data_IF_603267052988
#
_entry.id   IF_603267052988
#
_cell.length_a   1.000
_cell.length_b   1.000
_cell.length_c   1.000
_cell.angle_alpha   90.00
_cell.angle_beta   90.00
_cell.angle_gamma   90.00
#
_symmetry.space_group_name_H-M   'P 1'
#
loop_
_entity.id
_entity.type
_entity.pdbx_description
1 polymer ?
#
# COMPACT_ATOMS: atom_id res chain seq x y z
N UNK A 1 -15.79 -0.33 12.07
CA UNK A 1 -16.54 -0.27 11.33
C UNK A 1 -15.69 -0.02 10.09
N UNK A 2 -15.24 0.56 9.59
CA UNK A 2 -14.77 0.62 8.38
C UNK A 2 -13.68 -0.13 8.21
N UNK A 3 -13.24 -1.59 8.82
CA UNK A 3 -12.18 -2.42 8.72
C UNK A 3 -13.11 -3.83 8.23
N UNK A 4 -14.69 -3.49 9.57
CA UNK A 4 -15.16 -4.66 8.97
C UNK A 4 -16.37 -4.62 8.04
N UNK A 5 -16.52 -2.82 7.35
CA UNK A 5 -17.22 -3.17 5.88
C UNK A 5 -15.91 -3.05 4.71
N UNK A 6 -14.45 -3.32 5.06
CA UNK A 6 -13.89 -3.60 3.61
C UNK A 6 -13.90 -4.52 2.89
N UNK A 7 -14.81 -5.57 2.81
CA UNK A 7 -15.13 -6.56 1.72
C UNK A 7 -16.56 -5.72 0.83
N UNK A 8 -17.19 -4.60 1.66
CA UNK A 8 -17.95 -4.28 1.02
C UNK A 8 -17.27 -2.95 0.12
N UNK A 9 -16.40 -2.16 0.57
CA UNK A 9 -15.42 -1.23 -0.17
C UNK A 9 -14.70 -1.97 -1.37
N UNK A 10 -14.30 -3.26 -1.11
CA UNK A 10 -13.19 -3.76 -2.53
C UNK A 10 -14.52 -4.05 -3.61
N UNK A 11 -15.88 -4.49 -2.94
CA UNK A 11 -17.10 -4.63 -3.79
C UNK A 11 -17.53 -3.38 -4.80
N UNK A 12 -17.40 -2.27 -3.73
CA UNK A 12 -17.90 -1.00 -4.72
C UNK A 12 -16.35 -0.54 -5.42
N UNK A 13 -15.58 -0.78 -4.88
CA UNK A 13 -14.07 -0.47 -5.59
C UNK A 13 -14.44 -1.17 -7.28
N UNK A 14 -14.80 -2.39 -7.23
CA UNK A 14 -14.69 -3.13 -8.54
C UNK A 14 -15.95 -3.01 -9.14
N UNK A 15 -17.18 -2.42 -8.61
CA UNK A 15 -17.67 -2.12 -9.53
C UNK A 15 -18.42 -0.60 -10.59
N UNK A 16 -16.93 0.12 -9.43
CA UNK A 16 -16.74 1.21 -9.81
C UNK A 16 -15.68 1.01 -11.22
N UNK A 17 -14.82 0.30 -11.20
CA UNK A 17 -13.91 -0.04 -12.66
C UNK A 17 -14.93 -0.94 -13.70
N UNK A 18 -16.18 -1.18 -13.48
CA UNK A 18 -16.70 -1.92 -14.70
C UNK A 18 -17.52 -0.61 -15.17
N UNK A 19 -17.55 0.55 -15.03
CA UNK A 19 -18.08 1.59 -15.90
C UNK A 19 -16.78 2.81 -15.93
N UNK A 20 -15.41 2.40 -15.80
CA UNK A 20 -14.72 2.88 -16.38
C UNK A 20 -14.33 3.25 -17.36
N UNK A 21 -13.73 4.06 -17.86
CA UNK A 21 -13.12 4.14 -19.24
C UNK A 21 -11.95 2.58 -19.28
N UNK A 22 -12.25 2.27 -20.08
CA UNK A 22 -11.46 0.86 -21.02
C UNK A 22 -10.51 1.38 -21.99
N UNK A 23 -10.17 2.75 -22.13
CA UNK A 23 -9.11 3.24 -23.01
C UNK A 23 -8.90 4.83 -22.22
N UNK A 24 -7.55 5.34 -22.68
CA UNK A 24 -7.24 6.34 -22.53
C UNK A 24 -7.49 7.21 -23.87
N UNK A 25 -7.20 8.71 -23.66
CA UNK A 25 -8.02 9.79 -24.97
C UNK A 25 -6.61 9.51 -25.76
N UNK A 26 -5.35 9.40 -25.34
CA UNK A 26 -4.86 9.06 -26.61
C UNK A 26 -4.15 8.25 -27.14
N UNK A 27 -4.79 7.74 -28.46
CA UNK A 27 -4.86 6.54 -29.34
C UNK A 27 -3.62 5.93 -29.36
N UNK A 28 -2.04 7.12 -29.41
CA UNK A 28 -1.00 6.33 -29.94
C UNK A 28 -0.16 6.30 -28.62
N UNK A 29 -0.56 6.62 -27.36
CA UNK A 29 0.37 6.47 -26.37
C UNK A 29 0.75 5.12 -26.12
N UNK A 30 1.55 4.78 -26.03
CA UNK A 30 2.59 3.33 -25.59
C UNK A 30 3.50 4.30 -24.00
N UNK A 31 3.51 3.99 -22.72
CA UNK A 31 3.68 4.60 -22.07
C UNK A 31 5.45 3.77 -21.73
N UNK A 32 6.69 3.96 -21.95
CA UNK A 32 8.33 3.72 -21.71
C UNK A 32 8.14 3.54 -20.45
N UNK A 33 7.98 4.21 -19.28
CA UNK A 33 7.37 4.16 -17.84
C UNK A 33 6.38 4.41 -17.17
N UNK A 34 5.62 4.15 -16.19
CA UNK A 34 4.55 4.61 -15.73
C UNK A 34 5.38 4.80 -14.07
N UNK A 35 4.68 6.07 -13.10
CA UNK A 35 4.79 6.57 -11.84
C UNK A 35 3.86 6.55 -11.44
N UNK A 36 3.74 6.20 -10.68
CA UNK A 36 2.23 6.44 -9.38
C UNK A 36 2.81 7.23 -8.17
N UNK A 37 2.27 8.72 -8.34
CA UNK A 37 2.53 9.83 -7.47
C UNK A 37 1.30 9.84 -6.66
N UNK A 38 1.42 9.65 -5.22
CA UNK A 38 0.59 9.91 -4.05
C UNK A 38 1.22 9.86 -2.46
N UNK A 39 0.77 10.29 -1.44
CA UNK A 39 1.45 10.30 -0.36
C UNK A 39 0.59 9.43 0.54
N UNK A 40 1.38 9.27 1.84
CA UNK A 40 0.30 8.02 2.79
C UNK A 40 0.01 6.91 2.39
N UNK A 41 -1.48 7.15 2.60
CA UNK A 41 -2.73 5.84 2.67
C UNK A 41 -2.70 5.81 0.82
N UNK A 42 -2.82 7.25 0.29
CA UNK A 42 -2.91 7.36 -1.39
C UNK A 42 -1.33 7.30 -2.07
N UNK A 43 -0.47 6.94 -1.38
CA UNK A 43 1.01 6.74 -2.14
C UNK A 43 1.57 4.90 -1.80
N UNK A 44 0.80 4.38 -1.16
CA UNK A 44 1.02 2.91 -0.74
C UNK A 44 0.55 2.37 -1.35
N UNK A 45 -0.82 2.93 -2.38
CA UNK A 45 -1.22 1.91 -3.49
C UNK A 45 -0.28 1.98 -4.65
N UNK A 46 0.19 2.80 -5.14
CA UNK A 46 1.45 3.41 -5.99
C UNK A 46 2.98 2.08 -6.03
N UNK A 47 3.34 2.05 -4.11
CA UNK A 47 4.36 1.41 -3.91
C UNK A 47 3.79 -0.11 -3.96
N UNK A 48 2.78 -0.52 -3.44
CA UNK A 48 2.40 -1.65 -4.01
C UNK A 48 2.50 -2.15 -5.29
N UNK A 49 1.73 -1.59 -6.23
CA UNK A 49 1.52 -1.82 -7.81
C UNK A 49 2.92 -2.05 -8.15
N UNK A 50 4.21 -1.00 -7.77
CA UNK A 50 5.44 -0.87 -8.16
C UNK A 50 6.28 -2.52 -7.91
N UNK A 51 5.83 -2.78 -6.88
CA UNK A 51 6.49 -3.92 -6.15
C UNK A 51 5.91 -5.31 -6.69
N UNK A 52 4.35 -5.24 -6.86
CA UNK A 52 3.92 -6.46 -7.54
C UNK A 52 4.16 -6.77 -8.87
N UNK A 53 4.28 -5.76 -9.61
CA UNK A 53 4.43 -5.63 -11.13
C UNK A 53 5.59 -5.41 -11.63
N UNK A 54 6.95 -5.72 -10.82
CA UNK A 54 8.52 -6.01 -10.72
C UNK A 54 8.94 -6.48 -11.87
N UNK A 55 8.05 -7.78 -11.82
CA UNK A 55 8.77 -8.81 -12.90
C UNK A 55 7.59 -9.14 -13.61
N UNK A 56 6.57 -9.07 -13.80
CA UNK A 56 6.13 -8.79 -15.33
C UNK A 56 5.13 -7.47 -15.79
N UNK A 57 5.47 -6.39 -15.48
CA UNK A 57 4.95 -5.35 -16.35
C UNK A 57 6.11 -5.17 -17.11
N UNK A 58 5.99 -4.95 -18.95
CA UNK A 58 6.90 -5.11 -20.01
C UNK A 58 7.73 -4.02 -19.33
N UNK A 59 7.38 -2.32 -18.99
CA UNK A 59 8.09 -1.16 -19.07
C UNK A 59 8.22 -1.13 -17.33
N UNK A 60 8.87 -0.25 -16.60
CA UNK A 60 9.22 -0.17 -15.32
C UNK A 60 7.95 0.76 -14.77
N UNK A 61 7.41 0.17 -13.80
CA UNK A 61 6.19 0.55 -13.09
C UNK A 61 7.10 0.96 -11.54
N UNK A 62 6.66 2.42 -11.46
CA UNK A 62 7.59 3.20 -10.15
C UNK A 62 6.50 3.73 -9.38
N UNK A 63 7.15 4.45 -7.84
CA UNK A 63 6.16 5.14 -7.05
C UNK A 63 7.06 6.00 -6.93
N UNK A 64 6.31 7.63 -6.69
CA UNK A 64 6.72 8.46 -5.88
C UNK A 64 5.93 9.32 -5.40
N UNK A 65 6.68 9.45 -3.76
CA UNK A 65 6.01 10.27 -3.24
C UNK A 65 7.36 11.59 -2.13
N UNK A 66 7.19 12.66 -3.16
CA UNK A 66 8.16 14.02 -3.13
C UNK A 66 7.38 14.94 -3.96
N UNK A 67 7.66 15.87 -3.21
CA UNK A 67 7.77 17.65 -4.00
C UNK A 67 8.28 17.82 -5.50
N UNK A 68 9.21 16.64 -5.72
CA UNK A 68 10.38 17.28 -6.83
C UNK A 68 9.88 15.06 -7.69
N UNK A 69 9.81 16.07 -9.20
CA UNK A 69 9.80 14.71 -10.15
C UNK A 69 11.21 13.89 -10.15
N UNK A 70 11.32 12.63 -10.31
CA UNK A 70 12.59 12.01 -11.02
C UNK A 70 12.98 12.95 -12.49
N UNK A 71 14.11 13.06 -13.03
CA UNK A 71 14.78 13.70 -14.09
C UNK A 71 14.11 13.29 -15.85
N UNK A 72 14.18 11.91 -15.42
CA UNK A 72 13.60 11.08 -16.55
C UNK A 72 12.06 11.12 -16.68
N UNK A 73 11.06 11.89 -15.89
CA UNK A 73 10.00 11.61 -16.17
C UNK A 73 9.77 12.87 -17.44
N UNK A 74 8.84 12.66 -18.34
CA UNK A 74 8.08 13.04 -19.45
C UNK A 74 7.17 13.12 -20.33
N UNK A 75 7.41 13.22 -21.45
CA UNK A 75 6.14 12.70 -22.76
C UNK A 75 6.04 11.28 -23.09
N UNK A 76 7.26 10.54 -22.43
CA UNK A 76 7.10 9.38 -22.61
C UNK A 76 6.71 8.63 -21.37
N UNK A 77 5.98 9.45 -20.04
CA UNK A 77 5.63 8.76 -19.02
C UNK A 77 4.47 8.81 -19.26
N UNK A 78 3.51 7.88 -18.56
CA UNK A 78 2.22 7.40 -17.57
C UNK A 78 2.52 8.20 -16.54
N UNK A 79 1.84 9.33 -16.08
CA UNK A 79 1.82 9.50 -14.46
C UNK A 79 0.40 9.21 -13.91
N UNK A 80 0.06 8.51 -12.92
CA UNK A 80 -1.12 8.17 -12.13
C UNK A 80 -0.94 8.93 -11.03
N UNK A 81 -1.52 9.92 -10.64
CA UNK A 81 -2.21 10.61 -9.41
C UNK A 81 -3.03 10.84 -8.75
N UNK A 82 -2.60 10.20 -7.71
CA UNK A 82 -3.81 9.31 -6.53
C UNK A 82 -3.56 10.07 -5.36
N UNK A 83 -4.47 10.80 -5.37
CA UNK A 83 -4.47 11.73 -4.22
C UNK A 83 -6.20 12.22 -3.55
N UNK A 84 -6.09 11.07 -2.18
CA UNK A 84 -8.08 11.00 -1.62
C UNK A 84 -8.40 12.41 -1.27
N UNK A 85 -7.90 13.52 -1.01
CA UNK A 85 -8.31 14.86 -1.06
C UNK A 85 -8.16 15.45 -1.63
N UNK A 86 -7.22 15.33 -2.84
CA UNK A 86 -6.77 16.29 -4.11
C UNK A 86 -6.01 16.97 -3.82
N UNK A 87 -6.07 17.62 -2.35
CA UNK A 87 -5.46 18.53 -1.81
C UNK A 87 -3.94 18.37 -1.49
N UNK A 88 -3.08 17.21 -1.75
CA UNK A 88 -1.67 16.79 -0.89
C UNK A 88 -0.65 17.55 -1.65
N UNK A 89 0.31 18.71 -1.16
CA UNK A 89 0.94 19.60 -1.38
C UNK A 89 1.94 18.73 -2.33
N UNK A 90 2.50 17.99 -1.87
CA UNK A 90 3.61 17.16 -2.28
C UNK A 90 2.95 16.75 -3.99
N UNK A 91 1.98 16.19 -4.17
CA UNK A 91 1.24 15.28 -5.20
C UNK A 91 0.61 16.17 -6.43
N UNK A 92 0.44 17.55 -5.75
CA UNK A 92 0.02 18.60 -6.59
C UNK A 92 1.37 19.64 -6.86
N UNK A 93 2.45 20.13 -6.48
CA UNK A 93 3.66 20.19 -6.58
C UNK A 93 4.49 18.80 -7.56
N UNK A 94 4.45 17.77 -7.77
CA UNK A 94 4.75 16.64 -8.54
C UNK A 94 4.13 16.53 -9.81
N UNK A 95 2.89 16.81 -9.79
CA UNK A 95 1.81 16.65 -11.12
C UNK A 95 1.81 18.02 -11.44
N UNK A 96 1.87 19.27 -11.39
CA UNK A 96 1.96 20.18 -11.94
C UNK A 96 3.49 19.84 -12.53
N UNK A 97 4.57 19.81 -12.43
CA UNK A 97 5.87 19.45 -12.87
C UNK A 97 5.82 18.57 -13.98
N UNK A 98 4.95 17.00 -14.01
CA UNK A 98 4.51 16.09 -14.59
C UNK A 98 4.13 16.62 -16.26
N UNK A 99 2.64 17.44 -15.89
CA UNK A 99 1.95 18.30 -16.86
C UNK A 99 3.04 19.14 -17.58
N UNK A 100 3.65 20.28 -17.04
CA UNK A 100 4.93 20.97 -17.72
C UNK A 100 5.53 20.61 -18.34
N UNK A 101 6.49 18.82 -18.41
CA UNK A 101 7.33 18.43 -18.91
C UNK A 101 6.17 17.14 -19.78
N UNK A 102 5.08 17.23 -20.15
CA UNK A 102 4.29 16.89 -21.31
C UNK A 102 4.04 15.75 -20.94
N UNK A 103 4.20 15.08 -19.36
CA UNK A 103 3.61 13.26 -19.15
C UNK A 103 2.49 13.40 -19.38
N UNK A 104 1.89 12.18 -19.85
CA UNK A 104 0.52 11.81 -19.58
C UNK A 104 0.14 11.79 -18.59
N UNK A 105 -1.22 12.38 -18.27
CA UNK A 105 -1.70 11.99 -16.37
C UNK A 105 -2.89 11.19 -16.59
N UNK A 106 -3.12 10.50 -15.57
CA UNK A 106 -4.47 9.70 -15.19
C UNK A 106 -4.73 9.84 -13.74
N UNK A 107 -5.88 10.12 -13.21
CA UNK A 107 -6.17 10.48 -11.98
C UNK A 107 -7.00 9.42 -10.98
N UNK A 108 -6.71 9.34 -9.83
CA UNK A 108 -7.76 8.52 -8.80
C UNK A 108 -7.75 9.50 -8.08
N UNK A 109 -8.89 10.34 -7.16
CA UNK A 109 -8.97 11.40 -6.17
C UNK A 109 -10.74 11.26 -5.71
N UNK A 110 -10.99 11.61 -4.47
CA UNK A 110 -12.53 11.81 -4.52
C UNK A 110 -12.82 13.66 -5.02
N UNK A 111 -12.19 14.11 -5.62
CA UNK A 111 -12.08 15.86 -5.55
C UNK A 111 -11.12 16.38 -6.03
N UNK A 112 -11.73 17.63 -4.89
CA UNK A 112 -10.53 18.75 -4.35
C UNK A 112 -9.90 19.13 -5.83
N UNK A 113 -8.51 19.86 -5.89
CA UNK A 113 -7.60 20.60 -6.95
C UNK A 113 -7.13 19.84 -8.03
N UNK A 114 -6.79 18.80 -7.46
CA UNK A 114 -6.43 17.77 -8.68
C UNK A 114 -7.63 17.09 -9.12
N UNK A 115 -9.17 17.00 -9.02
CA UNK A 115 -10.29 16.45 -9.64
C UNK A 115 -10.32 17.57 -10.48
N UNK A 116 -10.24 19.04 -10.04
CA UNK A 116 -10.33 20.20 -11.08
C UNK A 116 -9.16 20.55 -11.93
N UNK A 117 -8.39 20.37 -11.57
CA UNK A 117 -6.57 20.33 -12.57
C UNK A 117 -7.85 19.10 -13.86
N UNK A 118 -8.04 17.82 -13.30
CA UNK A 118 -8.28 16.64 -14.33
C UNK A 118 -9.72 16.94 -14.99
N UNK A 119 -10.18 17.50 -14.96
CA UNK A 119 -11.87 18.13 -15.41
C UNK A 119 -11.27 19.24 -16.23
N UNK A 120 -10.62 20.10 -16.01
CA UNK A 120 -9.94 21.34 -16.80
C UNK A 120 -8.79 20.86 -17.76
N UNK A 121 -8.05 19.73 -17.97
CA UNK A 121 -6.86 19.72 -18.61
C UNK A 121 -7.34 18.17 -19.28
N UNK A 122 -8.61 17.93 -19.31
CA UNK A 122 -8.83 16.71 -19.64
C UNK A 122 -8.54 15.59 -19.06
N UNK A 123 -8.02 15.29 -18.17
CA UNK A 123 -7.11 14.22 -17.65
C UNK A 123 -8.17 12.90 -17.11
N UNK A 124 -8.37 11.99 -17.61
CA UNK A 124 -8.70 10.76 -17.91
C UNK A 124 -8.67 10.44 -15.93
N UNK A 125 -10.48 10.62 -15.23
CA UNK A 125 -10.04 10.96 -13.69
C UNK A 125 -11.01 9.50 -13.45
N UNK A 126 -10.67 8.56 -12.27
CA UNK A 126 -11.44 7.86 -11.64
C UNK A 126 -11.73 8.75 -10.21
N UNK A 127 -13.09 8.70 -10.11
CA UNK A 127 -13.70 9.86 -8.49
C UNK A 127 -14.06 8.75 -8.16
N UNK A 128 -13.18 8.58 -6.78
CA UNK A 128 -13.98 7.11 -5.35
C UNK A 128 -14.65 8.53 -4.55
N UNK A 129 -15.47 7.82 -3.39
CA UNK A 129 -16.06 7.87 -2.94
C UNK A 129 -15.33 8.77 -1.16
N UNK A 130 -15.59 10.25 -1.07
CA UNK A 130 -14.77 10.83 0.18
C UNK A 130 -15.58 10.78 1.54
N UNK A 131 -14.99 11.28 2.45
CA UNK A 131 -16.03 11.16 4.00
C UNK A 131 -15.15 10.30 4.56
N UNK A 132 -14.18 9.53 4.23
CA UNK A 132 -13.33 9.33 5.64
C UNK A 132 -11.68 9.18 5.48
N UNK A 133 -11.13 8.71 6.55
CA UNK A 133 -9.50 8.66 6.43
C UNK A 133 -9.03 8.19 5.44
N UNK A 134 -8.17 8.93 4.58
CA UNK A 134 -7.48 8.44 3.65
C UNK A 134 -7.17 6.66 3.64
N UNK A 135 -6.00 6.66 4.76
CA UNK A 135 -5.72 4.73 5.13
C UNK A 135 -7.12 3.78 4.56
N UNK A 136 -7.83 4.33 5.22
CA UNK A 136 -9.10 3.62 5.48
C UNK A 136 -9.81 3.06 4.05
N UNK A 137 -9.32 3.86 2.71
CA UNK A 137 -9.89 3.77 1.48
C UNK A 137 -9.08 3.32 0.50
N UNK A 138 -8.31 2.38 1.29
CA UNK A 138 -7.35 1.50 0.15
C UNK A 138 -7.53 0.91 -0.92
N UNK A 139 -9.04 0.28 -0.58
CA UNK A 139 -9.05 -0.47 -1.60
C UNK A 139 -9.75 0.00 -2.60
N UNK A 140 -10.86 1.47 -2.61
CA UNK A 140 -10.65 2.13 -3.74
C UNK A 140 -9.36 2.67 -4.47
N UNK A 141 -8.27 2.83 -3.75
CA UNK A 141 -7.02 3.46 -4.35
C UNK A 141 -6.54 2.82 -4.94
N UNK A 142 -6.48 1.30 -4.58
CA UNK A 142 -5.63 0.64 -5.22
C UNK A 142 -6.11 -0.04 -6.07
N UNK A 143 -7.51 -0.24 -6.46
CA UNK A 143 -7.95 -0.34 -7.42
C UNK A 143 -7.90 0.20 -8.62
N UNK A 144 -8.47 1.68 -8.41
CA UNK A 144 -8.30 2.83 -9.24
C UNK A 144 -6.53 2.67 -9.78
N UNK A 145 -5.90 2.98 -9.38
CA UNK A 145 -3.88 2.50 -9.74
C UNK A 145 -4.01 1.44 -10.54
N UNK A 146 -4.47 -0.04 -10.03
CA UNK A 146 -4.65 -1.14 -10.78
C UNK A 146 -5.21 -0.57 -12.45
N UNK A 147 -6.48 0.30 -12.07
CA UNK A 147 -7.40 0.07 -13.56
C UNK A 147 -6.41 0.80 -14.38
N UNK A 148 -5.70 2.32 -14.02
CA UNK A 148 -5.10 2.74 -14.79
C UNK A 148 -3.75 2.21 -15.63
N UNK A 149 -3.27 1.35 -14.41
CA UNK A 149 -1.82 0.10 -15.04
C UNK A 149 -2.12 -0.96 -16.00
N UNK A 150 -3.66 -1.46 -15.80
CA UNK A 150 -4.56 -2.36 -16.71
C UNK A 150 -4.78 -1.66 -18.23
N UNK A 151 -4.94 -0.79 -18.40
CA UNK A 151 -5.07 0.41 -19.44
C UNK A 151 -4.53 0.57 -20.05
N UNK A 152 -3.36 0.66 -19.37
CA UNK A 152 -2.20 1.40 -20.05
C UNK A 152 -1.36 -0.06 -20.81
N UNK A 153 -1.77 -1.37 -20.41
CA UNK A 153 -1.09 -2.82 -20.51
C UNK A 153 -0.16 -3.47 -20.00
N UNK A 154 -0.09 -2.67 -18.69
CA UNK A 154 0.99 -2.97 -17.68
C UNK A 154 0.62 -3.87 -16.39
N UNK A 155 -0.44 -4.58 -16.34
CA UNK A 155 -0.80 -5.17 -15.33
C UNK A 155 -1.07 -6.65 -16.12
N UNK A 156 -1.10 -7.70 -15.92
CA UNK A 156 -1.35 -9.02 -16.19
C UNK A 156 -2.87 -9.19 -15.99
N UNK A 157 -3.56 -9.73 -17.19
CA UNK A 157 -4.88 -10.12 -17.42
C UNK A 157 -5.73 -11.01 -16.20
N UNK A 158 -4.80 -11.92 -15.62
CA UNK A 158 -4.97 -12.91 -14.87
C UNK A 158 -4.77 -12.05 -13.29
N UNK A 159 -3.97 -11.15 -13.16
CA UNK A 159 -4.04 -10.22 -11.71
C UNK A 159 -5.07 -9.34 -11.61
N UNK A 160 -5.35 -8.62 -12.84
CA UNK A 160 -6.71 -7.71 -12.90
C UNK A 160 -7.75 -8.23 -12.13
N UNK A 161 -8.08 -9.60 -13.48
CA UNK A 161 -9.23 -10.13 -13.24
C UNK A 161 -9.40 -10.90 -11.41
N UNK A 162 -8.12 -10.79 -10.89
CA UNK A 162 -8.07 -11.34 -9.46
C UNK A 162 -8.79 -9.92 -8.41
N UNK A 163 -8.68 -9.31 -8.69
CA UNK A 163 -9.58 -8.18 -8.19
C UNK A 163 -10.92 -8.59 -7.80
N UNK A 164 -12.00 -8.97 -9.09
CA UNK A 164 -13.13 -9.62 -9.15
C UNK A 164 -13.19 -10.00 -7.93
N UNK A 165 -12.50 -11.29 -7.28
CA UNK A 165 -12.68 -12.45 -6.35
C UNK A 165 -12.28 -11.77 -5.34
N UNK A 166 -11.34 -11.11 -5.05
CA UNK A 166 -11.35 -10.26 -3.80
C UNK A 166 -12.27 -10.37 -2.57
N UNK A 167 -13.63 -9.09 -3.10
CA UNK A 167 -14.79 -9.16 -2.40
C UNK A 167 -15.15 -10.15 -1.20
N UNK A 168 -15.87 -10.98 -2.37
CA UNK A 168 -16.78 -12.70 -1.68
C UNK A 168 -15.28 -13.20 -1.01
N UNK A 169 -14.14 -13.29 -1.02
CA UNK A 169 -13.17 -13.82 -0.38
C UNK A 169 -13.00 -12.98 1.23
N UNK A 170 -12.80 -12.09 1.15
CA UNK A 170 -12.71 -11.15 2.34
C UNK A 170 -13.99 -11.20 3.20
N UNK A 171 -15.07 -10.93 2.53
CA UNK A 171 -16.31 -11.01 3.35
C UNK A 171 -16.88 -12.99 3.96
N UNK A 172 -16.52 -13.97 3.36
CA UNK A 172 -16.00 -15.34 4.30
C UNK A 172 -15.23 -15.02 5.29
N UNK A 173 -13.98 -14.55 4.64
CA UNK A 173 -12.96 -14.77 5.69
C UNK A 173 -12.68 -13.50 7.01
N UNK A 174 -13.93 -12.64 6.92
CA UNK A 174 -13.64 -11.61 8.02
C UNK A 174 -13.36 -12.17 9.67
N UNK A 175 -14.35 -13.12 9.47
CA UNK A 175 -13.81 -14.30 11.05
C UNK A 175 -12.25 -14.28 11.50
N UNK A 176 -12.01 -15.09 10.51
CA UNK A 176 -11.03 -15.92 10.53
C UNK A 176 -9.54 -14.70 10.43
N UNK A 177 -9.76 -13.11 9.41
CA UNK A 177 -8.93 -12.23 9.82
C UNK A 177 -8.93 -11.98 10.76
N UNK A 178 -9.78 -11.56 11.62
CA UNK A 178 -10.34 -10.99 12.91
C UNK A 178 -9.18 -11.61 14.33
N UNK A 179 -9.70 -13.53 14.10
CA UNK A 179 -8.74 -14.52 15.02
C UNK A 179 -7.43 -14.45 14.98
N UNK A 180 -7.05 -14.34 13.86
CA UNK A 180 -5.79 -14.10 13.15
C UNK A 180 -5.07 -13.02 13.77
N UNK A 181 -5.69 -11.87 13.59
CA UNK A 181 -5.26 -10.73 14.37
C UNK A 181 -5.20 -10.72 15.59
N UNK A 182 -5.93 -10.98 16.18
CA UNK A 182 -5.72 -11.11 17.91
C UNK A 182 -4.93 -12.37 18.57
N UNK A 183 -4.27 -13.26 17.57
CA UNK A 183 -4.01 -14.64 17.96
C UNK A 183 -2.25 -13.71 17.85
N UNK A 184 -1.87 -12.81 17.18
CA UNK A 184 -0.59 -12.01 16.41
C UNK A 184 -0.67 -10.86 17.53
N UNK A 185 -1.85 -10.23 18.10
CA UNK A 185 -1.62 -9.45 19.04
C UNK A 185 -1.09 -9.94 20.90
N UNK A 186 -1.71 -11.18 20.84
CA UNK A 186 -1.34 -12.09 21.52
C UNK A 186 0.47 -12.25 21.74
N UNK A 187 0.53 -12.50 20.90
CA UNK A 187 2.24 -12.83 20.33
C UNK A 187 3.14 -11.33 20.55
N UNK A 188 2.36 -10.39 20.52
CA UNK A 188 3.51 -9.37 20.33
C UNK A 188 3.16 -8.98 22.11
N UNK A 189 2.44 -9.25 22.65
CA UNK A 189 2.50 -8.91 24.05
C UNK A 189 3.46 -7.78 24.73
N UNK A 190 3.00 -6.76 23.94
CA UNK A 190 4.29 -5.31 24.16
C UNK A 190 5.05 -5.04 23.69
N UNK A 191 6.12 -5.62 23.00
CA UNK A 191 7.21 -6.01 22.59
C UNK A 191 7.58 -5.21 21.48
N UNK A 192 8.79 -5.07 21.13
CA UNK A 192 9.01 -4.12 19.84
C UNK A 192 8.64 -4.95 18.59
N UNK A 193 8.01 -4.08 17.50
CA UNK A 193 6.97 -5.25 16.74
C UNK A 193 8.54 -5.33 15.41
N UNK A 194 8.76 -6.21 14.45
CA UNK A 194 10.00 -6.33 13.69
C UNK A 194 9.16 -7.05 12.19
N UNK A 195 8.78 -6.17 11.30
CA UNK A 195 7.84 -6.60 10.09
C UNK A 195 9.14 -7.44 9.11
N UNK A 196 8.93 -8.91 8.66
CA UNK A 196 10.28 -9.32 7.33
C UNK A 196 9.00 -9.69 6.74
N UNK A 197 9.60 -9.95 5.34
CA UNK A 197 8.98 -10.79 3.92
C UNK A 197 9.86 -10.49 3.13
N UNK A 198 9.63 -11.49 1.80
CA UNK A 198 10.41 -10.78 0.78
C UNK A 198 9.77 -9.57 0.01
N UNK A 199 11.13 -9.15 -0.54
CA UNK A 199 11.27 -7.98 -1.76
C UNK A 199 9.88 -7.62 -2.20
N UNK A 200 9.18 -8.35 -2.90
CA UNK A 200 7.64 -8.34 -3.36
C UNK A 200 6.47 -7.86 -2.71
N UNK A 201 6.88 -8.66 -1.40
CA UNK A 201 5.90 -7.63 -0.28
C UNK A 201 5.91 -6.51 0.76
N UNK A 202 7.33 -5.62 0.03
CA UNK A 202 7.76 -4.47 0.48
C UNK A 202 6.71 -3.56 1.08
N UNK A 203 5.87 -3.65 0.04
CA UNK A 203 4.56 -2.54 -0.21
C UNK A 203 3.71 -3.16 0.47
N UNK A 204 3.21 -4.42 1.10
CA UNK A 204 2.18 -4.57 2.54
C UNK A 204 2.76 -4.63 3.76
N UNK A 205 4.64 -4.53 3.83
CA UNK A 205 5.23 -4.73 4.90
C UNK A 205 5.11 -3.06 5.78
N UNK A 206 5.40 -1.96 4.83
CA UNK A 206 5.21 -0.40 4.70
C UNK A 206 3.84 -0.06 5.43
N UNK A 207 2.65 -0.80 4.32
CA UNK A 207 1.43 -0.36 4.92
C UNK A 207 1.36 -1.44 6.17
N UNK A 208 0.91 -2.19 6.61
CA UNK A 208 1.44 -2.91 7.88
C UNK A 208 1.68 -1.82 8.93
N UNK A 209 3.23 -1.67 8.67
CA UNK A 209 3.76 -0.32 9.92
C UNK A 209 3.13 1.33 9.91
N UNK A 210 2.95 1.28 8.46
CA UNK A 210 1.80 2.82 8.65
C UNK A 210 0.65 2.48 9.42
N UNK A 211 -0.23 1.38 9.38
CA UNK A 211 -1.75 0.86 9.69
C UNK A 211 -1.28 0.99 11.68
N UNK A 212 -0.22 0.23 11.69
CA UNK A 212 0.59 0.14 12.88
C UNK A 212 0.72 1.25 13.73
N UNK A 213 1.58 2.32 13.10
CA UNK A 213 2.08 3.55 13.02
C UNK A 213 0.35 4.66 14.00
N UNK A 214 -0.15 4.62 12.29
CA UNK A 214 -1.39 5.34 12.69
C UNK A 214 -2.66 5.16 13.24
N UNK A 215 -2.84 3.66 13.33
CA UNK A 215 -3.88 3.31 14.64
C UNK A 215 -3.73 3.17 15.41
N UNK A 216 -2.54 2.41 16.05
CA UNK A 216 -1.76 1.56 17.13
C UNK A 216 -1.09 3.07 17.90
N UNK A 217 -0.86 3.38 17.55
CA UNK A 217 0.02 4.60 18.06
C UNK A 217 1.82 4.27 18.21
N UNK A 218 2.20 3.22 17.82
CA UNK A 218 3.26 2.29 18.21
C UNK A 218 4.36 1.99 17.17
N UNK A 219 5.64 2.75 16.98
CA UNK A 219 6.41 2.83 16.20
C UNK A 219 6.88 1.20 16.17
N UNK A 220 7.05 0.80 14.49
CA UNK A 220 7.34 -0.43 14.41
C UNK A 220 8.01 -0.07 13.17
N UNK A 221 9.26 -1.31 12.69
CA UNK A 221 10.01 -1.23 12.08
C UNK A 221 9.68 -2.04 10.78
N UNK A 222 10.15 -2.40 9.32
CA UNK A 222 10.57 -3.50 8.75
C UNK A 222 11.31 -3.65 7.94
N UNK A 223 11.78 -4.27 7.28
CA UNK A 223 12.96 -4.87 5.95
C UNK A 223 12.64 -6.14 5.49
N UNK A 224 13.35 -5.95 4.62
CA UNK A 224 13.08 -7.16 3.41
C UNK A 224 14.31 -8.01 2.87
N UNK A 225 13.51 -9.44 2.68
CA UNK A 225 15.06 -10.11 2.33
C UNK A 225 14.89 -10.10 0.92
N UNK A 226 16.16 -10.30 0.12
CA UNK A 226 17.38 -10.77 0.71
C UNK A 226 18.41 -9.90 1.61
N UNK A 227 17.99 -8.55 1.20
CA UNK A 227 18.79 -7.11 1.54
C UNK A 227 19.12 -7.23 3.18
N UNK A 228 18.28 -7.48 4.13
CA UNK A 228 18.70 -7.58 5.12
C UNK A 228 19.81 -8.44 5.84
N UNK A 229 20.03 -9.51 5.27
CA UNK A 229 20.63 -10.73 5.53
C UNK A 229 22.09 -9.95 5.69
N UNK A 230 22.47 -8.47 4.48
CA UNK A 230 24.01 -8.61 4.03
C UNK A 230 24.02 -7.10 5.27
N UNK A 231 23.09 -7.02 6.00
CA UNK A 231 23.30 -5.81 6.91
C UNK A 231 22.54 -5.58 8.12
N UNK A 232 21.37 -6.09 8.34
CA UNK A 232 20.68 -5.97 9.52
C UNK A 232 20.83 -7.39 10.76
N UNK A 233 20.89 -8.50 9.48
CA UNK A 233 21.04 -9.59 10.53
C UNK A 233 22.37 -9.65 11.43
N UNK A 234 23.21 -8.36 11.08
CA UNK A 234 24.81 -8.48 12.23
C UNK A 234 24.11 -7.83 13.42
N UNK A 235 22.94 -6.80 13.73
CA UNK A 235 22.36 -5.96 14.49
C UNK A 235 21.91 -6.83 15.67
N UNK A 236 21.44 -8.11 15.06
CA UNK A 236 20.54 -8.73 15.66
C UNK A 236 21.27 -9.43 16.99
N UNK A 237 22.66 -9.22 16.87
CA UNK A 237 23.50 -9.56 18.33
C UNK A 237 23.21 -8.95 19.68
N UNK A 238 22.57 -7.60 19.39
CA UNK A 238 22.50 -6.54 20.04
C UNK A 238 21.00 -6.69 20.68
N UNK A 239 19.87 -7.62 19.79
CA UNK A 239 18.86 -7.82 19.70
C UNK A 239 18.41 -8.88 21.07
N UNK A 240 17.17 -9.45 20.75
CA UNK A 240 17.06 -10.39 21.91
C UNK A 240 15.31 -10.53 22.16
N UNK A 241 14.50 -10.78 23.52
CA UNK A 241 13.14 -10.76 24.02
C UNK A 241 12.28 -9.72 24.00
N UNK A 242 12.73 -8.38 23.77
CA UNK A 242 11.67 -7.32 23.89
C UNK A 242 11.63 -7.35 22.56
N UNK A 243 11.86 -7.79 21.18
CA UNK A 243 11.51 -8.12 19.97
C UNK A 243 10.85 -9.37 19.48
N UNK A 244 9.83 -8.71 18.53
CA UNK A 244 8.70 -9.87 18.00
C UNK A 244 8.73 -10.05 16.65
N UNK A 245 8.85 -10.87 15.98
CA UNK A 245 9.27 -10.32 14.77
C UNK A 245 8.10 -11.28 14.00
N UNK A 246 7.47 -10.44 13.39
CA UNK A 246 6.23 -11.01 12.49
C UNK A 246 6.68 -10.71 11.36
N UNK A 247 6.69 -12.32 10.42
CA UNK A 247 7.06 -12.58 9.19
C UNK A 247 5.95 -12.95 8.12
N UNK A 248 6.03 -12.08 7.24
CA UNK A 248 5.16 -12.52 5.97
C UNK A 248 5.46 -13.54 5.14
N UNK A 249 4.90 -14.57 5.11
CA UNK A 249 5.32 -15.63 4.10
C UNK A 249 4.41 -15.98 2.93
N UNK A 250 4.55 -16.07 1.67
CA UNK A 250 3.74 -16.01 0.56
C UNK A 250 4.08 -16.79 -0.47
N UNK A 251 3.06 -18.14 -0.97
CA UNK A 251 3.80 -18.77 -1.78
C UNK A 251 4.07 -18.60 -3.03
N UNK A 252 3.89 -17.13 -3.10
CA UNK A 252 5.18 -16.11 -4.46
C UNK A 252 6.34 -15.75 -3.87
N UNK A 253 6.42 -16.22 -2.76
CA UNK A 253 7.80 -16.01 -2.71
C UNK A 253 9.17 -16.72 -3.36
N UNK A 254 10.09 -15.84 -3.76
CA UNK A 254 11.62 -17.06 -4.17
C UNK A 254 11.84 -17.30 -3.30
N UNK A 255 11.99 -19.15 -3.65
CA UNK A 255 12.56 -20.17 -3.04
C UNK A 255 13.36 -20.09 -1.80
N UNK A 256 14.86 -19.16 -2.42
CA UNK A 256 15.94 -18.82 -1.62
C UNK A 256 15.62 -17.71 -0.84
N UNK A 257 14.62 -17.35 -1.05
CA UNK A 257 14.05 -15.91 0.18
C UNK A 257 13.62 -16.94 1.10
N UNK A 258 12.68 -17.83 0.92
CA UNK A 258 11.88 -19.08 1.60
C UNK A 258 13.21 -19.59 2.49
N UNK A 259 14.02 -20.18 2.31
CA UNK A 259 15.32 -20.90 2.95
C UNK A 259 16.04 -19.67 3.79
N UNK A 260 15.98 -18.64 3.38
CA UNK A 260 16.44 -17.65 4.46
C UNK A 260 15.79 -17.45 5.18
N UNK A 261 14.57 -17.12 4.94
CA UNK A 261 13.71 -16.94 6.28
C UNK A 261 13.79 -17.79 7.24
N UNK A 262 13.55 -19.12 6.77
CA UNK A 262 13.62 -20.40 7.73
C UNK A 262 15.05 -20.32 8.12
N UNK A 263 16.14 -19.64 8.07
CA UNK A 263 17.54 -20.13 8.70
C UNK A 263 17.86 -18.93 9.45
N UNK A 264 17.14 -17.38 9.02
CA UNK A 264 16.61 -16.68 10.05
C UNK A 264 15.75 -16.77 10.91
N UNK A 265 14.91 -17.50 11.19
CA UNK A 265 14.20 -17.72 11.92
C UNK A 265 14.37 -18.42 13.55
N UNK A 266 15.32 -19.37 13.22
CA UNK A 266 16.47 -20.28 13.59
C UNK A 266 17.31 -18.85 14.76
N UNK A 267 17.81 -18.10 14.02
CA UNK A 267 18.60 -17.30 14.39
C UNK A 267 18.03 -16.30 15.94
N UNK A 268 17.00 -15.99 15.25
CA UNK A 268 16.10 -14.79 15.88
C UNK A 268 15.68 -15.50 17.05
N UNK A 269 15.49 -16.92 17.15
CA UNK A 269 14.62 -17.52 18.30
C UNK A 269 15.94 -18.21 19.20
N UNK A 270 17.17 -18.27 18.53
CA UNK A 270 18.58 -18.24 19.18
C UNK A 270 18.93 -17.36 20.24
N UNK A 271 18.56 -15.93 19.83
CA UNK A 271 18.85 -14.79 20.26
C UNK A 271 17.71 -14.53 20.99
N UNK A 272 16.79 -15.05 21.70
CA UNK A 272 15.75 -14.76 22.38
C UNK A 272 14.53 -14.09 21.51
N UNK A 273 14.54 -14.05 20.81
CA UNK A 273 13.07 -13.08 20.22
C UNK A 273 11.85 -13.95 19.37
N UNK A 274 10.88 -13.64 19.73
CA UNK A 274 9.56 -14.85 19.05
C UNK A 274 9.20 -14.63 17.80
N UNK A 275 9.10 -15.52 16.99
CA UNK A 275 8.87 -15.29 15.58
C UNK A 275 7.20 -15.86 15.39
N UNK A 276 6.65 -15.00 14.53
CA UNK A 276 5.51 -15.52 14.16
C UNK A 276 5.21 -15.33 12.39
N UNK A 277 5.25 -16.25 12.38
CA UNK A 277 5.12 -16.42 10.83
C UNK A 277 3.72 -16.33 10.20
N UNK A 278 3.37 -15.79 9.63
CA UNK A 278 2.02 -15.04 9.28
C UNK A 278 1.81 -15.65 7.10
N UNK A 279 0.97 -16.72 6.86
CA UNK A 279 0.70 -16.99 5.99
C UNK A 279 -0.72 -16.27 5.77
N UNK A 280 -0.61 -16.00 4.12
CA UNK A 280 -2.17 -15.47 3.49
C UNK A 280 -3.22 -16.59 3.34
N UNK A 281 -4.51 -16.66 3.65
CA UNK A 281 -5.42 -17.36 3.01
C UNK A 281 -5.59 -16.62 1.37
N UNK A 282 -6.21 -18.01 0.33
CA UNK A 282 -7.01 -17.21 -0.72
C UNK A 282 -6.26 -18.11 -1.74
N UNK A 283 -7.18 -18.43 -2.82
CA UNK A 283 -7.23 -19.27 -3.79
C UNK A 283 -5.67 -18.47 -5.63
N UNK A 284 -6.01 -16.69 -5.20
CA UNK A 284 -4.95 -16.70 -6.45
C UNK A 284 -4.37 -15.22 -5.42
N UNK A 285 -3.53 -14.67 -6.26
CA UNK A 285 -2.23 -14.12 -5.41
C UNK A 285 -3.41 -12.46 -4.99
N UNK A 286 -4.04 -11.85 -5.55
CA UNK A 286 -5.12 -10.74 -4.77
C UNK A 286 -5.83 -11.33 -3.88
N UNK A 287 -6.46 -12.17 -3.82
CA UNK A 287 -6.78 -13.27 -2.55
C UNK A 287 -6.26 -13.11 -1.36
N UNK A 288 -4.60 -13.47 -1.89
CA UNK A 288 -3.73 -13.79 -0.48
C UNK A 288 -3.05 -12.61 0.03
N UNK A 289 -3.34 -11.10 -0.95
CA UNK A 289 -2.41 -10.17 -0.52
C UNK A 289 -3.67 -9.44 0.10
N UNK A 290 -5.02 -9.32 0.07
CA UNK A 290 -5.91 -8.55 0.57
C UNK A 290 -6.18 -9.39 1.75
N UNK A 291 -6.25 -10.76 1.84
CA UNK A 291 -6.50 -11.50 3.54
C UNK A 291 -5.42 -10.49 4.38
N UNK A 292 -4.10 -10.80 3.72
CA UNK A 292 -3.06 -9.91 4.67
C UNK A 292 -3.39 -8.80 4.92
N UNK A 293 -3.74 -7.58 4.24
CA UNK A 293 -4.34 -6.64 4.29
C UNK A 293 -5.01 -6.49 5.32
N UNK A 294 -5.91 -7.52 5.43
CA UNK A 294 -7.19 -7.10 6.31
C UNK A 294 -7.01 -7.40 7.41
N UNK A 295 -6.07 -8.50 7.66
CA UNK A 295 -5.27 -9.33 8.61
C UNK A 295 -4.33 -8.06 9.76
N UNK A 296 -4.20 -7.46 8.74
CA UNK A 296 -3.24 -6.17 9.09
C UNK A 296 -3.80 -4.89 9.78
N UNK A 297 -4.76 -4.52 8.83
CA UNK A 297 -5.89 -3.43 9.38
C UNK A 297 -6.35 -3.94 10.47
N UNK A 298 -7.19 -5.28 11.07
CA UNK A 298 -7.68 -5.66 12.39
C UNK A 298 -6.62 -5.38 13.23
N UNK A 299 -4.98 -5.71 13.49
CA UNK A 299 -4.23 -6.02 14.23
C UNK A 299 -4.01 -4.55 14.56
N UNK A 300 -3.92 -3.53 13.84
CA UNK A 300 -3.46 -2.03 14.03
C UNK A 300 -4.37 -1.74 15.57
N UNK A 301 -6.37 -2.23 14.37
CA UNK A 301 -7.43 -1.50 15.43
C UNK A 301 -7.25 -2.37 17.04
N UNK A 302 -6.71 -3.43 17.04
CA UNK A 302 -7.05 -4.28 18.43
C UNK A 302 -5.61 -3.89 18.72
N UNK A 303 -4.10 -3.42 18.30
CA UNK A 303 -3.40 -2.93 19.31
C UNK A 303 -3.65 -1.40 19.62
N UNK A 304 -4.69 -0.40 18.95
CA UNK A 304 -5.30 0.90 19.45
C UNK A 304 -6.25 0.40 20.46
N UNK A 305 -7.07 -0.42 20.27
CA UNK A 305 -7.85 -1.05 21.74
C UNK A 305 -7.40 -1.72 23.20
N UNK A 306 -6.36 -2.10 22.82
CA UNK A 306 -5.29 -2.70 24.07
C UNK A 306 -4.85 -1.47 24.50
N UNK A 307 -3.99 -0.47 23.97
CA UNK A 307 -3.58 0.34 24.29
C UNK A 307 -4.71 2.12 24.96
N UNK A 308 -5.78 1.36 24.75
CA UNK A 308 -6.89 2.52 24.90
C UNK A 308 -6.30 3.66 24.34
N UNK A 309 -6.80 3.92 22.71
CA UNK A 309 -6.09 5.17 22.09
C UNK A 309 -6.69 5.31 21.49
N UNK A 310 -7.11 6.43 20.99
CA UNK A 310 -8.04 6.91 19.44
C UNK A 310 -7.51 6.57 18.48
N UNK A 311 -7.94 5.03 17.27
CA UNK A 311 -7.25 5.12 16.12
C UNK A 311 -7.29 6.02 15.25
N UNK A 312 -8.46 6.72 15.23
CA UNK A 312 -8.84 8.36 14.65
C UNK A 312 -8.12 9.16 14.43
N UNK A 313 -7.48 9.67 15.51
CA UNK A 313 -6.91 10.65 16.10
C UNK A 313 -5.61 11.11 15.23
N UNK A 314 -5.10 11.85 14.78
CA UNK A 314 -4.11 12.12 13.83
C UNK A 314 -3.35 13.46 14.12
N UNK A 315 -4.05 14.37 15.55
CA UNK A 315 -3.39 15.62 15.98
C UNK A 315 -1.97 16.16 15.83
N UNK A 316 -0.81 15.01 15.56
CA UNK A 316 0.17 15.22 15.38
C UNK A 316 0.20 15.85 13.79
N UNK A 317 0.00 14.87 13.15
CA UNK A 317 -0.62 15.42 11.30
C UNK A 317 -0.73 16.63 11.61
N UNK A 318 -2.29 16.82 12.25
CA UNK A 318 -2.99 18.05 11.48
C UNK A 318 -1.83 19.56 12.50
N UNK A 319 -1.24 19.23 13.44
CA UNK A 319 -0.20 20.04 14.30
C UNK A 319 0.56 20.66 12.63
N UNK A 320 1.38 19.55 12.20
CA UNK A 320 2.44 19.74 11.20
C UNK A 320 1.56 20.67 10.21
N UNK A 321 0.34 20.06 9.38
CA UNK A 321 -0.22 20.50 8.12
C UNK A 321 -0.46 22.44 8.75
N UNK A 322 -1.14 22.46 9.76
CA UNK A 322 -1.59 23.61 10.11
C UNK A 322 -0.11 24.53 10.08
N UNK A 323 0.59 23.73 11.06
CA UNK A 323 2.25 24.42 10.95
C UNK A 323 3.17 25.41 9.52
N UNK A 324 2.50 24.21 8.44
CA UNK A 324 2.75 24.15 7.25
C UNK A 324 2.50 25.55 6.97
N UNK A 325 0.64 25.87 6.95
CA UNK A 325 -0.16 26.39 6.08
C UNK A 325 0.28 27.51 6.58
N UNK A 326 0.73 28.23 7.41
CA UNK A 326 1.00 29.70 7.66
C UNK A 326 2.27 29.92 7.35
N UNK A 327 3.35 29.23 6.90
CA UNK A 327 4.24 29.37 5.87
C UNK A 327 4.48 29.80 4.40
N UNK A 328 4.59 30.86 4.04
CA UNK A 328 4.50 31.15 2.61
C UNK A 328 5.21 30.37 1.64
N UNK A 329 4.84 29.67 0.42
CA UNK A 329 5.54 28.83 0.02
C UNK A 329 6.56 29.37 -1.18
#
# INVERSE_FOLDING_TARGET
QLITDFPGQTLAAWQLLQSAPTAFPWSDFQPAQALVLGMGGSGISGLIASRMLSTTAPVPVLAGSDYALPGWVGSGTLVIACSYSGTTEETLSAVKQAAERGARIAVVTSGGTLGEWAAQQGWPALHIPGGHPPRSQFGFGFYGVMHWLHVAGLVPEKLYRGLGGVPAHLAYNTTSAQERAAEILEAIDGRNILLYGDTAQEGLLIRWRQQINENGKLLCSHHVFPEMNHNELVGWEGAGPDEVVLMLQFPEDHPRTRIRMEICMDIFQELGADVVVIEPDGEDEMQRFFDLVHVGDWLSLLLAEAAGVDPVDIRNIDRLKNALADIPQ
#
